data_IF_849698980115
#
_entry.id   IF_849698980115
#
_cell.length_a   1.000
_cell.length_b   1.000
_cell.length_c   1.000
_cell.angle_alpha   90.00
_cell.angle_beta   90.00
_cell.angle_gamma   90.00
#
_symmetry.space_group_name_H-M   'P 1'
#
loop_
_entity.id
_entity.type
_entity.pdbx_description
1 polymer ?
#
# COMPACT_ATOMS: atom_id res chain seq x y z
N UNK A 1 -1.91 -1.32 -31.01
CA UNK A 1 -1.51 -0.95 -30.46
C UNK A 1 -1.51 -1.42 -30.61
N UNK A 2 -0.86 -1.30 -29.97
CA UNK A 2 -0.09 -1.64 -29.55
C UNK A 2 -0.62 -1.21 -29.29
N UNK A 3 -0.29 -0.77 -28.76
CA UNK A 3 0.18 -1.08 -28.06
C UNK A 3 -0.07 -0.62 -27.59
N UNK A 4 -0.14 -0.67 -27.19
CA UNK A 4 0.30 -0.75 -26.82
C UNK A 4 -0.14 -0.60 -26.46
N UNK A 5 -0.31 -0.41 -25.74
CA UNK A 5 0.32 -0.71 -25.59
C UNK A 5 0.30 -0.46 -24.99
N UNK A 6 0.20 -0.18 -25.00
CA UNK A 6 1.37 -0.36 -24.35
C UNK A 6 0.92 -0.11 -24.01
N UNK A 7 0.51 -0.16 -23.32
CA UNK A 7 0.87 0.05 -22.96
C UNK A 7 0.93 0.58 -22.31
N UNK A 8 0.42 0.31 -22.38
CA UNK A 8 1.46 0.56 -22.18
C UNK A 8 0.90 0.39 -21.29
N UNK A 9 0.75 1.32 -21.62
CA UNK A 9 1.44 0.95 -20.80
C UNK A 9 1.25 1.20 -19.78
N UNK A 10 1.07 1.53 -19.54
CA UNK A 10 1.44 1.13 -18.85
C UNK A 10 1.90 0.89 -18.82
N UNK A 11 2.20 0.83 -18.29
CA UNK A 11 3.03 0.02 -17.70
C UNK A 11 3.67 -0.18 -17.02
N UNK A 12 3.17 -0.01 -17.29
CA UNK A 12 4.13 -0.28 -16.50
C UNK A 12 5.00 0.10 -16.10
N UNK A 13 4.59 0.27 -15.50
CA UNK A 13 5.97 0.55 -14.82
C UNK A 13 7.42 0.20 -14.46
N UNK A 14 7.87 -0.09 -16.08
CA UNK A 14 9.09 -1.24 -15.88
C UNK A 14 9.96 -0.59 -14.88
N UNK A 15 10.73 -1.12 -14.28
CA UNK A 15 11.75 -0.92 -13.34
C UNK A 15 11.61 -0.46 -11.99
N UNK A 16 10.18 -0.46 -11.63
CA UNK A 16 9.57 -0.21 -10.03
C UNK A 16 9.54 -1.70 -9.71
N UNK A 17 10.24 -1.64 -8.59
CA UNK A 17 10.06 -2.96 -7.65
C UNK A 17 9.63 -2.78 -6.10
N UNK A 18 9.21 -3.53 -5.77
CA UNK A 18 8.43 -3.22 -4.25
C UNK A 18 9.80 -4.43 -3.25
N UNK A 19 10.43 -3.33 -2.48
CA UNK A 19 11.40 -4.42 -2.24
C UNK A 19 10.96 -4.31 -0.60
N UNK A 20 10.15 -3.79 0.02
CA UNK A 20 9.71 -3.10 1.31
C UNK A 20 8.36 -3.87 1.43
N UNK A 21 7.37 -4.47 2.39
CA UNK A 21 6.28 -4.77 2.38
C UNK A 21 5.90 -4.70 3.80
N UNK A 22 4.90 -4.15 4.26
CA UNK A 22 4.30 -4.55 5.59
C UNK A 22 2.88 -4.44 6.13
N UNK A 23 2.28 -4.94 6.70
CA UNK A 23 1.22 -4.64 6.95
C UNK A 23 0.59 -3.76 7.97
N UNK A 24 -0.04 -2.61 8.12
CA UNK A 24 0.04 -1.67 9.65
C UNK A 24 -1.51 -1.90 9.80
N UNK A 25 -1.79 -1.63 11.19
CA UNK A 25 -3.26 -1.97 11.85
C UNK A 25 -3.49 -1.12 12.74
N UNK A 26 -4.76 -0.30 12.91
CA UNK A 26 -4.87 0.35 13.79
C UNK A 26 -6.39 -0.29 14.41
N UNK A 27 -6.77 0.84 15.27
CA UNK A 27 -8.32 0.40 16.01
C UNK A 27 -9.19 1.09 15.35
N UNK A 28 -9.21 1.92 14.75
CA UNK A 28 -10.08 2.72 14.06
C UNK A 28 -9.34 3.70 12.86
N UNK A 29 -10.45 4.18 11.59
CA UNK A 29 -10.15 4.04 10.82
C UNK A 29 -9.96 5.61 10.32
N UNK A 30 -10.02 6.57 11.31
CA UNK A 30 -9.39 7.77 11.68
C UNK A 30 -7.67 7.44 11.91
N UNK A 31 -7.63 6.49 12.74
CA UNK A 31 -6.01 6.00 12.94
C UNK A 31 -5.50 5.42 11.96
N UNK A 32 -5.94 4.70 11.50
CA UNK A 32 -5.29 4.35 9.88
C UNK A 32 -5.21 4.84 9.01
N UNK A 33 -5.87 5.94 8.79
CA UNK A 33 -5.62 6.87 7.89
C UNK A 33 -4.57 7.80 8.06
N UNK A 34 -4.52 8.23 9.33
CA UNK A 34 -2.88 9.23 10.18
C UNK A 34 -1.87 8.35 10.01
N UNK A 35 -1.72 7.36 10.40
CA UNK A 35 -0.60 6.11 9.80
C UNK A 35 -0.16 6.20 8.51
N UNK A 36 -1.16 5.98 7.76
CA UNK A 36 -0.70 6.07 6.26
C UNK A 36 -0.15 6.86 5.37
N UNK A 37 -1.05 8.07 6.20
CA UNK A 37 -0.70 9.38 5.27
C UNK A 37 1.09 9.76 6.24
N UNK A 38 1.01 9.22 7.21
CA UNK A 38 2.26 9.29 7.37
C UNK A 38 3.48 8.07 7.06
N UNK A 39 3.19 7.41 6.60
CA UNK A 39 3.70 6.30 5.80
C UNK A 39 4.04 6.69 4.43
N UNK A 40 3.15 7.50 3.87
CA UNK A 40 3.27 7.67 2.86
C UNK A 40 4.61 9.25 2.48
N UNK A 41 4.54 9.67 3.90
CA UNK A 41 5.53 11.12 3.70
C UNK A 41 6.71 10.29 3.42
N UNK A 42 6.75 9.16 4.22
CA UNK A 42 8.31 8.69 4.01
C UNK A 42 8.24 7.15 3.22
N UNK A 43 7.66 7.71 1.58
CA UNK A 43 8.06 6.90 0.56
C UNK A 43 7.29 5.79 0.57
N UNK A 44 6.17 5.18 1.38
CA UNK A 44 5.53 3.94 1.64
C UNK A 44 4.45 4.43 0.47
N UNK A 45 3.70 3.17 0.15
CA UNK A 45 2.87 3.61 -1.08
C UNK A 45 1.52 2.19 -0.38
N UNK A 46 -0.01 2.97 -0.33
CA UNK A 46 -0.68 1.55 -0.08
C UNK A 46 -1.01 0.64 -1.18
N UNK A 47 -1.28 -0.47 -1.14
CA UNK A 47 -1.45 -1.84 -2.38
C UNK A 47 -2.64 -2.14 -1.37
N UNK A 48 -3.87 -2.22 -2.54
CA UNK A 48 -4.84 -2.77 -2.28
C UNK A 48 -5.88 -1.70 -1.34
N UNK A 49 -6.79 -2.28 -1.06
CA UNK A 49 -7.96 -1.93 0.32
C UNK A 49 -7.89 -2.16 1.06
N UNK A 50 -8.32 -1.37 2.37
CA UNK A 50 -8.53 -2.03 3.46
C UNK A 50 -9.42 -2.92 4.21
N UNK A 51 -8.31 -3.75 4.86
CA UNK A 51 -9.50 -4.85 5.81
C UNK A 51 -9.40 -5.43 6.67
N UNK A 52 -10.75 -5.52 7.42
CA UNK A 52 -11.22 -5.11 8.97
C UNK A 52 -10.85 -6.92 9.00
N UNK A 53 -10.17 -7.03 10.75
CA UNK A 53 -10.40 -8.40 11.17
C UNK A 53 -10.58 -8.26 12.58
N UNK A 54 -10.62 -9.07 13.43
CA UNK A 54 -10.75 -9.43 14.86
C UNK A 54 -9.76 -9.83 15.64
N UNK A 55 -9.11 -9.13 16.61
CA UNK A 55 -8.22 -9.74 17.05
C UNK A 55 -8.67 -9.19 18.76
N UNK A 56 -8.25 -10.34 19.82
CA UNK A 56 -8.91 -10.52 21.02
C UNK A 56 -10.62 -9.41 21.29
N UNK A 57 -11.08 -9.99 20.28
CA UNK A 57 -12.47 -9.40 20.37
C UNK A 57 -12.74 -7.74 20.09
N UNK A 58 -11.42 -7.13 19.28
CA UNK A 58 -11.36 -5.77 18.80
C UNK A 58 -11.24 -6.07 17.67
N UNK A 59 -12.10 -5.23 16.58
CA UNK A 59 -11.91 -4.61 15.05
C UNK A 59 -10.43 -3.93 15.10
N UNK A 60 -10.34 -4.54 13.97
CA UNK A 60 -8.16 -3.55 13.76
C UNK A 60 -8.90 -3.69 12.23
N UNK A 61 -8.65 -2.69 11.77
CA UNK A 61 -8.58 -1.78 10.22
C UNK A 61 -6.83 -1.70 9.44
N UNK A 62 -7.01 -2.75 8.80
CA UNK A 62 -5.13 -3.19 8.31
C UNK A 62 -5.25 -3.02 6.71
N UNK A 63 -4.08 -2.34 6.19
CA UNK A 63 -3.86 -1.77 5.41
C UNK A 63 -2.35 -2.13 5.01
N UNK A 64 -1.94 -2.73 4.00
CA UNK A 64 -0.53 -3.23 3.39
C UNK A 64 -0.20 -1.83 2.23
N UNK A 65 1.47 -2.27 3.15
CA UNK A 65 2.02 -0.59 2.52
C UNK A 65 3.11 -1.21 1.51
N UNK A 66 3.56 -0.71 0.85
CA UNK A 66 5.00 -1.02 -0.04
C UNK A 66 6.11 0.24 -0.16
N UNK A 67 7.22 -0.10 -0.34
CA UNK A 67 7.93 0.77 -0.34
C UNK A 67 9.34 0.56 -1.86
N UNK A 68 9.25 1.64 -2.65
CA UNK A 68 10.39 1.06 -3.32
C UNK A 68 11.79 1.10 -2.75
N UNK A 69 12.80 1.02 -3.07
CA UNK A 69 13.77 1.34 -2.37
C UNK A 69 14.97 1.54 -3.80
N UNK A 70 15.46 2.33 -3.59
CA UNK A 70 16.73 2.46 -4.83
C UNK A 70 18.49 2.04 -4.00
N UNK A 71 19.00 1.36 -4.50
CA UNK A 71 20.32 1.11 -4.00
C UNK A 71 21.77 2.21 -4.49
#
# INVERSE_FOLDING_TARGET
MDNARKEEKGRVEVGVMWKEYTIEAAGSREDLGRLVRKMITNGWQPIGGVCIDIHEDAARFLQSMVRARED
#
